data_IF_531038697023
#
_entry.id   IF_531038697023
#
_cell.length_a   1.000
_cell.length_b   1.000
_cell.length_c   1.000
_cell.angle_alpha   90.00
_cell.angle_beta   90.00
_cell.angle_gamma   90.00
#
_symmetry.space_group_name_H-M   'P 1'
#
loop_
_entity.id
_entity.type
_entity.pdbx_description
1 polymer ?
#
# COMPACT_ATOMS: atom_id res chain seq x y z
N UNK A 1 16.81 -5.29 -2.18
CA UNK A 1 15.32 -5.51 -2.70
C UNK A 1 15.61 -5.75 -4.33
N UNK A 2 15.60 -4.87 -5.13
CA UNK A 2 16.03 -4.74 -6.74
C UNK A 2 15.84 -6.23 -7.50
N UNK A 3 17.36 -6.84 -6.41
CA UNK A 3 17.67 -8.28 -7.04
C UNK A 3 17.19 -9.38 -7.09
N UNK A 4 15.61 -9.49 -5.58
CA UNK A 4 14.85 -10.16 -5.83
C UNK A 4 13.61 -9.85 -6.41
N UNK A 5 13.22 -8.92 -6.81
CA UNK A 5 12.00 -8.28 -7.88
C UNK A 5 12.33 -8.69 -9.18
N UNK A 6 13.79 -8.89 -9.77
CA UNK A 6 14.12 -8.95 -10.61
C UNK A 6 13.93 -10.60 -10.92
N UNK A 7 14.47 -11.48 -10.36
CA UNK A 7 14.50 -12.87 -10.07
C UNK A 7 12.49 -13.26 -9.87
N UNK A 8 12.01 -12.27 -9.23
CA UNK A 8 10.36 -12.29 -9.33
C UNK A 8 9.66 -12.57 -10.65
N UNK A 9 10.45 -11.60 -11.48
CA UNK A 9 10.19 -11.22 -12.64
C UNK A 9 10.45 -11.65 -13.76
N UNK A 10 11.85 -12.58 -13.41
CA UNK A 10 12.25 -13.39 -14.53
C UNK A 10 11.38 -14.94 -14.90
N UNK A 11 11.12 -15.11 -13.32
CA UNK A 11 10.28 -16.32 -13.10
C UNK A 11 8.63 -15.97 -13.62
N UNK A 12 8.25 -14.84 -13.70
CA UNK A 12 7.05 -14.85 -14.35
C UNK A 12 7.31 -13.96 -15.57
N UNK A 13 7.20 -14.37 -16.78
CA UNK A 13 7.30 -14.07 -17.81
C UNK A 13 6.23 -12.62 -18.38
N UNK A 14 5.17 -12.86 -17.69
CA UNK A 14 4.27 -11.96 -18.37
C UNK A 14 4.34 -10.10 -17.57
N UNK A 15 5.18 -10.17 -16.45
CA UNK A 15 5.74 -9.38 -15.55
C UNK A 15 6.94 -8.61 -16.23
N UNK A 16 7.84 -9.32 -17.48
CA UNK A 16 9.16 -8.58 -17.46
C UNK A 16 8.43 -6.99 -18.45
N UNK A 17 7.80 -7.16 -19.13
CA UNK A 17 7.66 -5.82 -19.90
C UNK A 17 7.51 -4.54 -19.20
N UNK A 18 6.65 -5.26 -17.66
CA UNK A 18 6.21 -3.57 -16.74
C UNK A 18 7.55 -3.43 -15.90
N UNK A 19 8.18 -4.81 -15.51
CA UNK A 19 9.32 -4.53 -14.71
C UNK A 19 10.69 -3.79 -15.48
N UNK A 20 10.50 -3.65 -17.01
CA UNK A 20 11.46 -2.91 -18.06
C UNK A 20 11.50 -1.81 -17.48
N UNK A 21 10.33 -1.22 -17.51
CA UNK A 21 9.36 0.09 -17.75
C UNK A 21 10.03 0.80 -16.28
N UNK A 22 9.76 -0.09 -14.81
CA UNK A 22 9.98 0.58 -13.67
C UNK A 22 11.48 0.07 -13.12
N UNK A 23 12.35 -0.84 -13.95
CA UNK A 23 13.78 -0.79 -13.72
C UNK A 23 14.35 0.61 -13.51
N UNK A 24 14.68 1.73 -13.96
CA UNK A 24 15.24 3.19 -13.80
C UNK A 24 15.07 3.36 -12.58
N UNK A 25 13.50 3.17 -12.12
CA UNK A 25 13.33 3.86 -10.91
C UNK A 25 13.50 2.68 -9.65
N UNK A 26 13.98 1.21 -9.97
CA UNK A 26 14.42 0.45 -9.18
C UNK A 26 15.94 0.53 -8.91
N UNK A 27 16.17 1.00 -9.53
CA UNK A 27 18.10 1.33 -9.60
C UNK A 27 18.17 2.96 -8.98
N UNK A 28 17.42 3.74 -9.03
CA UNK A 28 17.72 5.22 -8.46
C UNK A 28 17.25 5.63 -6.97
N UNK A 29 18.23 5.10 -6.34
CA UNK A 29 18.62 5.15 -4.47
C UNK A 29 17.38 6.62 -4.42
N UNK A 30 18.22 7.48 -4.92
CA UNK A 30 17.90 9.49 -4.90
C UNK A 30 15.64 9.41 -4.94
N UNK A 31 15.30 8.26 -6.16
CA UNK A 31 14.19 8.32 -5.94
C UNK A 31 13.47 7.54 -5.34
N UNK A 32 14.10 6.83 -4.39
CA UNK A 32 13.93 5.95 -3.14
C UNK A 32 13.31 7.05 -2.19
N UNK A 33 14.77 7.73 -1.85
CA UNK A 33 14.63 8.45 -0.57
C UNK A 33 13.45 9.70 -0.92
N UNK A 34 13.52 10.22 -2.27
CA UNK A 34 12.70 11.36 -2.71
C UNK A 34 11.02 10.81 -2.76
N UNK A 35 10.77 9.78 -3.02
CA UNK A 35 9.22 9.26 -3.08
C UNK A 35 9.02 8.47 -1.09
N UNK A 36 9.84 8.22 -0.79
CA UNK A 36 9.21 7.74 0.44
C UNK A 36 9.55 8.62 1.31
N UNK A 37 10.36 9.53 1.66
CA UNK A 37 10.64 10.41 2.74
C UNK A 37 10.46 12.06 2.32
N UNK A 38 10.50 12.48 1.15
CA UNK A 38 10.39 13.79 0.80
C UNK A 38 9.62 14.44 0.21
N UNK A 39 8.53 13.33 -0.70
CA UNK A 39 8.16 13.87 -1.69
C UNK A 39 6.14 14.17 -1.00
N UNK A 40 6.23 13.92 0.00
CA UNK A 40 5.03 14.98 0.71
C UNK A 40 5.22 16.08 0.87
N UNK A 41 6.17 16.55 0.97
CA UNK A 41 7.11 17.75 1.61
C UNK A 41 7.39 19.17 0.46
N UNK A 42 7.20 18.42 -1.13
CA UNK A 42 7.00 19.30 -2.39
C UNK A 42 6.04 19.85 -2.42
N UNK A 43 4.89 18.93 -2.15
CA UNK A 43 3.37 19.42 -2.29
C UNK A 43 2.61 20.24 -1.05
N UNK A 44 3.64 20.34 -0.31
CA UNK A 44 3.40 21.88 1.22
C UNK A 44 2.83 20.97 2.13
N UNK A 45 2.89 19.25 2.42
CA UNK A 45 2.25 18.34 3.13
C UNK A 45 3.98 18.79 4.46
N UNK A 46 3.02 18.71 5.61
CA UNK A 46 3.52 18.46 6.92
C UNK A 46 4.08 16.75 7.04
N UNK A 47 4.91 16.71 7.75
CA UNK A 47 4.97 14.86 8.29
C UNK A 47 3.55 14.62 9.49
N UNK A 48 3.72 13.62 9.21
CA UNK A 48 2.96 12.76 9.92
C UNK A 48 3.66 11.51 11.07
N UNK A 49 2.80 11.09 12.35
CA UNK A 49 3.07 9.69 12.69
C UNK A 49 1.86 8.64 12.02
N UNK A 50 3.17 7.64 10.90
CA UNK A 50 3.31 6.47 10.39
C UNK A 50 3.43 5.51 10.97
N UNK A 51 2.51 4.22 10.80
CA UNK A 51 2.82 2.98 10.88
C UNK A 51 4.12 2.22 10.35
N UNK A 52 4.02 2.80 9.27
CA UNK A 52 5.28 2.32 8.34
C UNK A 52 5.29 0.76 7.64
N UNK A 53 4.16 0.44 8.77
CA UNK A 53 4.21 -1.13 8.23
C UNK A 53 2.50 -1.59 8.22
N UNK A 54 1.67 -0.60 7.81
CA UNK A 54 0.47 -1.21 7.66
C UNK A 54 -0.06 -2.09 6.53
N UNK A 55 -0.29 -3.26 6.67
CA UNK A 55 -0.72 -4.40 6.35
C UNK A 55 -1.54 -5.38 7.20
N UNK A 56 -2.64 -6.35 6.81
CA UNK A 56 -3.49 -7.20 6.97
C UNK A 56 -2.45 -8.10 7.88
N UNK A 57 -1.01 -8.43 8.11
CA UNK A 57 -1.02 -9.09 9.26
C UNK A 57 -0.38 -8.42 10.44
N UNK A 58 -0.32 -6.78 10.33
CA UNK A 58 -0.41 -6.32 11.69
C UNK A 58 -1.69 -5.84 12.30
N UNK A 59 -2.73 -6.16 11.39
CA UNK A 59 -4.09 -5.54 12.02
C UNK A 59 -5.02 -6.76 12.47
N UNK A 60 -4.80 -6.68 13.79
CA UNK A 60 -6.18 -7.29 14.92
C UNK A 60 -7.38 -7.02 14.48
N UNK A 61 -8.79 -7.97 13.96
CA UNK A 61 -9.96 -7.83 14.08
C UNK A 61 -10.53 -8.68 15.46
N UNK A 62 -11.66 -7.50 15.71
CA UNK A 62 -12.38 -7.95 16.67
C UNK A 62 -12.93 -9.06 16.26
N UNK A 63 -13.36 -10.43 17.10
CA UNK A 63 -14.54 -11.42 16.66
C UNK A 63 -15.97 -11.17 16.44
N UNK A 64 -16.69 -12.07 16.17
CA UNK A 64 -18.38 -11.66 16.26
C UNK A 64 -18.67 -12.08 17.65
N UNK A 65 -17.96 -13.31 18.33
CA UNK A 65 -18.19 -13.27 20.02
C UNK A 65 -17.65 -12.70 20.63
N UNK A 66 -17.10 -11.11 20.50
CA UNK A 66 -17.06 -9.67 21.42
C UNK A 66 -18.11 -9.20 21.17
N UNK A 67 -19.28 -9.32 19.98
CA UNK A 67 -20.18 -8.84 19.65
C UNK A 67 -21.79 -9.60 20.34
N UNK A 68 -21.84 -10.51 20.29
CA UNK A 68 -22.74 -11.82 20.31
C UNK A 68 -22.99 -12.70 21.24
N UNK A 69 -21.87 -12.46 22.37
CA UNK A 69 -21.82 -13.18 23.59
C UNK A 69 -21.55 -14.80 23.32
N UNK A 70 -21.06 -14.72 22.35
CA UNK A 70 -20.77 -16.45 21.84
C UNK A 70 -19.72 -16.87 21.57
N UNK A 71 -18.26 -17.63 22.14
CA UNK A 71 -17.65 -17.60 22.25
C UNK A 71 -17.00 -18.56 21.15
N UNK A 72 -18.16 -19.50 20.71
CA UNK A 72 -17.77 -20.48 19.79
C UNK A 72 -17.56 -19.98 18.47
N UNK A 73 -18.27 -18.20 18.21
CA UNK A 73 -18.09 -17.67 16.63
C UNK A 73 -16.79 -16.76 16.65
N UNK A 74 -15.83 -17.67 15.88
CA UNK A 74 -14.47 -16.74 16.02
C UNK A 74 -14.20 -16.35 14.53
N UNK A 75 -15.62 -15.89 14.02
CA UNK A 75 -14.95 -15.38 13.26
C UNK A 75 -14.76 -13.64 12.79
N UNK A 76 -14.19 -13.16 11.78
CA UNK A 76 -13.88 -11.93 12.18
C UNK A 76 -14.55 -10.82 11.75
N UNK A 77 -14.90 -9.40 12.61
CA UNK A 77 -15.96 -8.92 12.38
C UNK A 77 -14.97 -7.66 11.46
N UNK A 78 -15.73 -6.39 11.32
CA UNK A 78 -15.69 -5.64 10.41
C UNK A 78 -15.28 -4.44 11.84
N UNK A 79 -14.74 -4.68 12.84
CA UNK A 79 -14.17 -3.55 13.75
C UNK A 79 -12.85 -4.43 14.51
N UNK A 80 -11.95 -3.21 13.68
CA UNK A 80 -10.40 -3.23 14.13
C UNK A 80 -9.84 -3.39 15.85
N UNK A 81 -9.81 -4.19 16.08
CA UNK A 81 -9.54 -4.14 17.75
C UNK A 81 -7.83 -3.68 17.69
N UNK A 82 -7.22 -3.80 17.53
CA UNK A 82 -5.70 -3.19 17.66
C UNK A 82 -4.90 -3.26 16.51
N UNK A 83 -4.08 -2.28 16.60
CA UNK A 83 -2.42 -2.19 15.00
C UNK A 83 -1.75 -2.65 16.16
N UNK A 84 -0.76 -3.65 15.56
CA UNK A 84 0.72 -4.61 16.20
C UNK A 84 1.80 -3.93 14.97
N UNK A 85 2.81 -4.05 15.91
CA UNK A 85 3.99 -3.98 14.92
C UNK A 85 4.50 -2.80 14.84
N UNK A 86 4.56 -1.85 15.57
CA UNK A 86 5.20 -0.82 15.71
C UNK A 86 6.64 -0.62 15.39
N UNK A 87 7.39 -1.37 14.79
CA UNK A 87 8.88 -1.40 14.60
C UNK A 87 9.27 -0.69 13.68
N UNK A 88 8.54 -0.23 12.48
CA UNK A 88 8.90 0.58 11.60
C UNK A 88 7.96 2.21 12.04
N UNK A 89 7.44 2.38 13.32
CA UNK A 89 6.81 3.65 13.11
C UNK A 89 8.16 4.86 12.78
N UNK A 90 7.68 5.81 12.33
CA UNK A 90 8.70 6.87 12.14
C UNK A 90 7.42 8.06 11.15
N UNK A 91 8.37 9.34 11.28
CA UNK A 91 7.22 10.61 10.61
C UNK A 91 8.05 10.36 8.96
N UNK A 92 6.17 10.25 8.30
CA UNK A 92 6.07 10.25 6.76
C UNK A 92 5.10 11.03 6.46
N UNK A 93 4.60 10.35 5.31
CA UNK A 93 3.49 11.39 4.38
C UNK A 93 2.25 10.73 4.89
N UNK A 94 1.07 11.19 5.36
CA UNK A 94 -0.59 11.01 5.19
C UNK A 94 -1.03 10.00 4.24
N UNK A 95 -0.35 9.95 3.38
CA UNK A 95 -0.80 9.09 2.16
C UNK A 95 0.28 7.27 2.81
N UNK A 96 1.06 7.32 3.71
CA UNK A 96 1.81 6.17 3.41
C UNK A 96 0.88 5.02 3.74
N UNK A 97 0.68 5.09 4.93
CA UNK A 97 -0.02 3.60 5.61
C UNK A 97 -1.44 3.20 4.72
N UNK A 98 -2.11 4.01 4.22
CA UNK A 98 -3.08 3.88 3.09
C UNK A 98 -2.37 3.17 2.04
N UNK A 99 -1.64 3.73 1.14
CA UNK A 99 -0.60 3.33 -0.21
C UNK A 99 -0.32 1.91 -0.20
N UNK A 100 0.05 1.89 1.29
CA UNK A 100 1.05 0.74 1.80
C UNK A 100 -0.64 -0.55 2.08
N UNK A 101 -1.07 -0.37 2.77
CA UNK A 101 -2.76 -1.31 3.16
C UNK A 101 -3.06 -1.05 1.85
N UNK A 102 -3.50 -0.70 1.18
CA UNK A 102 -4.24 -0.67 -0.60
C UNK A 102 -2.98 -1.77 -1.38
N UNK A 103 -1.98 -1.72 -1.38
CA UNK A 103 -1.11 -2.00 -2.14
C UNK A 103 -1.04 -3.73 -2.33
N UNK A 104 -1.17 -3.84 -0.73
CA UNK A 104 -0.87 -4.84 -0.23
C UNK A 104 -1.67 -5.76 0.22
N UNK A 105 -3.02 -5.40 0.24
CA UNK A 105 -3.97 -6.09 1.06
C UNK A 105 -5.29 -6.27 -0.39
N UNK A 106 -4.88 -5.93 -1.34
CA UNK A 106 -6.09 -5.25 -2.43
C UNK A 106 -5.75 -5.74 -3.18
N UNK A 107 -6.81 -6.84 -4.36
CA UNK A 107 -6.69 -6.70 -5.77
C UNK A 107 -7.14 -5.33 -6.55
N UNK A 108 -6.64 -5.45 -7.23
CA UNK A 108 -6.86 -3.83 -8.48
C UNK A 108 -8.30 -3.45 -8.56
N UNK A 109 -9.57 -4.28 -8.69
CA UNK A 109 -11.28 -4.11 -8.54
C UNK A 109 -11.42 -3.46 -7.05
N UNK A 110 -10.77 -3.91 -6.48
CA UNK A 110 -11.03 -3.37 -4.80
C UNK A 110 -10.56 -2.05 -4.60
N UNK A 111 -9.14 -2.36 -4.86
CA UNK A 111 -8.35 -0.89 -4.46
C UNK A 111 -8.71 0.42 -5.33
N UNK A 112 -9.23 0.21 -6.66
CA UNK A 112 -9.54 1.42 -7.50
C UNK A 112 -11.20 1.73 -7.44
N UNK A 113 -11.90 0.67 -6.78
CA UNK A 113 -12.99 1.44 -6.17
C UNK A 113 -12.91 1.94 -4.85
N UNK A 114 -12.05 1.71 -3.90
CA UNK A 114 -11.69 2.33 -2.61
C UNK A 114 -11.21 3.48 -2.63
N UNK A 115 -9.96 3.94 -3.90
CA UNK A 115 -10.24 4.73 -4.67
C UNK A 115 -10.80 6.01 -5.00
N UNK A 116 -11.98 5.45 -5.67
CA UNK A 116 -12.69 6.17 -5.98
C UNK A 116 -13.68 6.74 -5.17
N UNK A 117 -14.20 5.84 -4.52
CA UNK A 117 -15.62 6.23 -3.43
C UNK A 117 -15.13 6.15 -2.06
N UNK A 118 -14.21 5.43 -1.30
CA UNK A 118 -13.87 5.67 0.32
C UNK A 118 -12.67 6.47 0.86
N UNK A 119 -11.62 6.45 -0.41
CA UNK A 119 -10.59 7.86 -0.22
C UNK A 119 -11.25 8.82 0.08
N UNK A 120 -12.16 9.43 -0.87
CA UNK A 120 -13.12 11.07 -0.19
C UNK A 120 -13.78 11.14 1.09
N UNK A 121 -13.91 10.40 1.35
CA UNK A 121 -15.06 9.62 2.51
C UNK A 121 -13.84 9.56 3.50
N UNK A 122 -13.04 8.70 3.56
CA UNK A 122 -11.80 8.48 4.96
C UNK A 122 -11.33 10.29 5.11
N UNK A 123 -10.83 11.16 4.27
CA UNK A 123 -10.37 12.46 4.10
C UNK A 123 -11.58 13.42 5.20
N UNK A 124 -12.78 13.28 4.49
CA UNK A 124 -13.69 14.15 5.51
C UNK A 124 -13.54 13.50 6.96
N UNK A 125 -13.92 12.37 6.99
CA UNK A 125 -14.14 11.74 8.39
C UNK A 125 -12.47 12.26 9.29
N UNK A 126 -11.58 11.75 8.93
CA UNK A 126 -9.97 12.53 9.17
C UNK A 126 -10.11 14.02 9.53
N UNK A 127 -10.53 15.16 8.40
CA UNK A 127 -10.27 15.94 8.84
C UNK A 127 -11.76 16.39 10.23
N UNK A 128 -12.76 16.04 9.83
CA UNK A 128 -13.51 16.21 11.15
C UNK A 128 -13.09 15.68 12.46
N UNK A 129 -12.61 14.17 12.51
CA UNK A 129 -11.91 13.83 13.32
C UNK A 129 -10.73 15.00 14.34
N UNK A 130 -9.82 15.21 13.03
CA UNK A 130 -9.05 16.30 13.87
C UNK A 130 -9.17 17.85 14.31
N UNK A 131 -10.68 18.36 13.32
CA UNK A 131 -11.35 19.72 14.18
C UNK A 131 -12.02 19.29 15.17
N UNK A 132 -12.38 18.43 15.20
CA UNK A 132 -13.13 17.84 16.92
C UNK A 132 -12.12 18.03 18.06
N UNK A 133 -11.20 17.49 17.47
CA UNK A 133 -9.94 17.74 18.85
C UNK A 133 -9.45 19.18 18.83
N UNK A 134 -10.10 20.09 18.18
CA UNK A 134 -9.32 21.42 18.16
C UNK A 134 -8.08 21.84 17.33
N UNK A 135 -7.62 20.60 16.67
CA UNK A 135 -6.27 20.72 15.95
C UNK A 135 -7.20 21.47 14.23
N UNK A 136 -6.28 21.70 13.58
CA UNK A 136 -6.64 22.37 12.08
C UNK A 136 -5.73 21.36 11.02
N UNK A 137 -6.75 20.71 10.61
CA UNK A 137 -5.85 19.88 9.61
C UNK A 137 -5.72 20.80 7.89
N UNK A 138 -4.65 21.46 7.99
CA UNK A 138 -4.15 21.94 6.81
C UNK A 138 -3.75 21.71 5.72
N UNK A 139 -4.78 20.20 5.23
CA UNK A 139 -4.26 19.44 3.98
C UNK A 139 -5.55 19.90 3.06
N UNK A 140 -5.45 20.36 1.61
CA UNK A 140 -6.50 19.57 0.67
C UNK A 140 -6.50 18.69 0.25
N UNK A 141 -7.67 17.76 -0.11
CA UNK A 141 -8.36 17.12 -0.56
C UNK A 141 -7.17 16.07 -2.02
N UNK A 142 -7.36 17.54 -2.56
CA UNK A 142 -6.22 17.22 -3.74
C UNK A 142 -4.61 16.94 -3.31
N UNK A 143 -4.22 17.37 -2.46
CA UNK A 143 -3.12 17.10 -1.62
C UNK A 143 -2.89 15.88 -1.40
N UNK A 144 -3.85 15.52 -0.33
CA UNK A 144 -4.13 13.99 0.55
C UNK A 144 -3.89 12.92 -0.78
N UNK A 145 -4.54 13.29 -1.84
CA UNK A 145 -4.36 12.48 -2.65
C UNK A 145 -3.05 11.98 -3.96
N UNK A 146 -2.50 13.36 -4.04
CA UNK A 146 -1.11 13.17 -4.48
C UNK A 146 -0.46 12.51 -3.27
N UNK A 147 -0.28 13.10 -2.25
CA UNK A 147 0.31 12.28 -1.08
C UNK A 147 0.00 10.32 -0.78
N UNK A 148 -1.02 10.26 -1.19
CA UNK A 148 -1.39 8.54 -2.22
C UNK A 148 -0.75 8.30 -2.88
N UNK A 149 -0.56 8.72 -3.70
CA UNK A 149 -0.73 8.27 -5.04
C UNK A 149 1.05 8.42 -5.45
N UNK A 150 1.89 9.41 -4.41
CA UNK A 150 2.99 9.48 -4.59
C UNK A 150 4.03 8.12 -3.38
N UNK A 151 3.13 7.99 -2.55
CA UNK A 151 3.51 6.89 -1.36
C UNK A 151 2.99 5.41 -2.31
N UNK A 152 1.85 5.52 -3.04
CA UNK A 152 1.42 4.08 -3.69
C UNK A 152 2.60 3.40 -4.76
N UNK A 153 3.28 4.31 -5.11
CA UNK A 153 4.20 3.91 -6.24
C UNK A 153 5.51 3.27 -5.61
N UNK A 154 5.97 3.45 -4.67
CA UNK A 154 7.12 2.79 -3.62
C UNK A 154 6.39 1.53 -3.39
N UNK A 155 5.42 1.44 -2.80
CA UNK A 155 4.63 -0.04 -2.13
C UNK A 155 4.18 -0.69 -3.43
N UNK A 156 3.73 -0.23 -4.50
CA UNK A 156 3.68 -0.78 -6.16
C UNK A 156 4.93 -1.79 -6.13
N UNK A 157 5.78 -0.91 -6.31
CA UNK A 157 7.37 -1.75 -6.67
C UNK A 157 7.80 -2.38 -5.41
N UNK A 158 7.23 -2.47 -3.97
CA UNK A 158 8.11 -3.51 -3.37
C UNK A 158 7.07 -4.56 -2.94
N UNK A 159 5.63 -4.44 -3.79
CA UNK A 159 4.68 -5.82 -3.47
C UNK A 159 5.49 -7.26 -4.54
N UNK A 160 6.21 -7.08 -5.69
CA UNK A 160 6.76 -8.61 -5.84
C UNK A 160 7.67 -9.57 -4.60
N UNK A 161 8.58 -8.34 -3.82
CA UNK A 161 8.88 -8.56 -2.37
C UNK A 161 8.01 -9.42 -1.47
N UNK A 162 7.13 -8.94 -1.48
CA UNK A 162 6.05 -8.88 -0.40
C UNK A 162 5.07 -10.43 -0.77
N UNK A 163 5.08 -10.91 -2.22
CA UNK A 163 4.13 -11.89 -2.77
C UNK A 163 5.52 -13.05 -2.21
N UNK A 164 6.74 -12.83 -2.56
CA UNK A 164 7.59 -13.86 -2.35
C UNK A 164 7.29 -14.15 -0.39
N UNK A 165 7.61 -13.29 0.24
CA UNK A 165 6.91 -13.31 1.44
C UNK A 165 5.46 -14.04 2.01
N UNK A 166 4.16 -13.75 1.06
CA UNK A 166 3.49 -14.34 1.50
C UNK A 166 2.62 -15.54 1.11
N UNK A 167 4.21 -15.77 -0.17
CA UNK A 167 4.29 -17.32 -0.63
C UNK A 167 5.02 -18.27 0.16
N UNK A 168 5.79 -17.68 1.19
CA UNK A 168 6.70 -18.59 2.16
C UNK A 168 5.63 -18.81 3.20
N UNK A 169 5.26 -17.74 4.09
CA UNK A 169 4.82 -18.24 5.25
C UNK A 169 3.91 -19.45 5.62
N UNK A 170 3.07 -20.23 4.68
CA UNK A 170 2.22 -21.02 4.95
C UNK A 170 3.00 -22.46 3.98
N UNK A 171 2.69 -23.73 4.07
CA UNK A 171 2.99 -24.66 3.92
C UNK A 171 1.71 -24.58 2.84
N UNK A 172 1.91 -25.13 1.67
CA UNK A 172 0.45 -25.40 0.84
C UNK A 172 0.98 -26.67 -0.07
N UNK A 173 0.06 -26.96 -0.44
CA UNK A 173 0.11 -28.35 -1.47
C UNK A 173 0.68 -27.48 -2.81
N UNK A 174 1.17 -28.26 -4.17
CA UNK A 174 1.83 -27.62 -5.04
C UNK A 174 0.44 -27.38 -6.13
N UNK A 175 -0.57 -27.28 -6.01
CA UNK A 175 -1.38 -26.80 -6.93
C UNK A 175 -2.08 -25.30 -6.15
N UNK A 176 -1.98 -25.39 -5.03
CA UNK A 176 -2.27 -24.62 -4.01
C UNK A 176 -1.17 -23.12 -4.07
N UNK A 177 -0.16 -23.57 -4.43
CA UNK A 177 1.35 -22.84 -4.64
C UNK A 177 0.51 -22.20 -5.73
N UNK A 178 0.61 -22.86 -6.54
CA UNK A 178 0.43 -22.33 -8.20
C UNK A 178 -0.42 -21.09 -8.19
N UNK A 179 -1.72 -21.52 -7.60
CA UNK A 179 -2.97 -21.01 -7.64
C UNK A 179 -2.56 -19.49 -7.12
N UNK A 180 -1.75 -19.38 -5.44
CA UNK A 180 -1.78 -18.15 -5.18
C UNK A 180 -0.61 -17.46 -5.92
N UNK A 181 0.33 -18.07 -6.58
CA UNK A 181 1.11 -17.48 -7.45
C UNK A 181 0.72 -16.68 -8.48
N UNK A 182 0.00 -17.53 -9.13
CA UNK A 182 -1.31 -16.66 -10.41
C UNK A 182 -2.01 -15.31 -10.11
N UNK A 183 -1.92 -15.46 -8.82
CA UNK A 183 -3.63 -14.45 -8.18
C UNK A 183 -2.21 -13.37 -8.08
N UNK A 184 -1.71 -13.61 -7.00
CA UNK A 184 0.07 -12.31 -6.56
C UNK A 184 0.65 -12.21 -8.02
N UNK A 185 0.79 -12.84 -9.13
CA UNK A 185 1.36 -12.26 -10.48
C UNK A 185 0.64 -11.32 -11.03
N UNK A 186 -0.71 -11.69 -10.83
CA UNK A 186 -1.59 -11.00 -11.77
C UNK A 186 -2.16 -9.21 -10.65
N UNK A 187 -1.79 -9.46 -9.22
CA UNK A 187 -2.29 -8.22 -8.52
C UNK A 187 -0.58 -7.32 -8.78
N UNK A 188 0.30 -7.91 -9.32
CA UNK A 188 1.76 -7.21 -9.47
C UNK A 188 1.37 -6.89 -10.54
N UNK A 189 1.50 -7.17 -11.64
CA UNK A 189 1.17 -6.59 -12.74
C UNK A 189 0.20 -5.31 -12.68
N UNK A 190 -0.99 -5.43 -12.20
CA UNK A 190 -2.39 -4.42 -12.24
C UNK A 190 -1.30 -3.40 -11.04
N UNK A 191 -0.84 -4.08 -10.27
CA UNK A 191 -0.11 -2.60 -9.45
C UNK A 191 0.90 -1.95 -10.21
N UNK A 192 1.76 -2.40 -10.56
CA UNK A 192 3.17 -2.00 -11.47
C UNK A 192 2.26 -0.94 -12.65
N UNK A 193 0.99 -1.34 -13.50
CA UNK A 193 0.64 -0.68 -14.40
C UNK A 193 0.23 0.50 -13.59
N UNK A 194 -0.79 0.23 -12.41
CA UNK A 194 -1.10 1.64 -11.87
C UNK A 194 -0.48 3.00 -11.69
N UNK A 195 1.02 2.23 -11.09
CA UNK A 195 1.99 3.01 -10.79
C UNK A 195 3.08 3.58 -11.73
N UNK A 196 2.81 3.00 -12.73
CA UNK A 196 3.23 3.64 -13.62
C UNK A 196 2.77 4.54 -14.11
N UNK A 197 1.39 4.68 -14.25
CA UNK A 197 0.48 6.12 -14.59
C UNK A 197 0.78 7.26 -13.63
N UNK A 198 0.68 6.65 -12.53
CA UNK A 198 0.87 7.66 -11.21
C UNK A 198 1.82 8.74 -11.59
N UNK A 199 3.31 7.28 -11.73
CA UNK A 199 4.70 8.08 -12.33
C UNK A 199 5.06 9.20 -13.27
N UNK A 200 3.61 8.91 -13.97
CA UNK A 200 3.88 10.37 -15.14
C UNK A 200 3.06 11.34 -14.86
N UNK A 201 2.58 10.91 -13.84
CA UNK A 201 1.17 12.06 -13.19
C UNK A 201 1.93 13.30 -12.38
N UNK A 202 2.81 12.10 -10.85
CA UNK A 202 3.10 12.79 -10.07
C UNK A 202 5.00 13.41 -10.20
N UNK A 203 5.61 12.64 -11.11
CA UNK A 203 6.43 12.81 -11.68
C UNK A 203 7.22 13.02 -12.98
N UNK A 204 6.42 13.63 -13.84
CA UNK A 204 6.63 13.73 -15.13
C UNK A 204 8.61 13.88 -16.13
N UNK A 205 9.06 14.83 -15.01
CA UNK A 205 10.36 14.75 -14.98
C UNK A 205 11.26 13.66 -15.42
N UNK A 206 10.62 12.31 -15.32
CA UNK A 206 11.57 11.37 -15.28
C UNK A 206 11.14 10.60 -17.02
N UNK A 207 10.27 11.27 -17.30
CA UNK A 207 9.59 10.55 -18.74
C UNK A 207 9.90 11.46 -19.85
N UNK A 208 10.59 12.45 -19.57
CA UNK A 208 11.13 13.77 -21.02
C UNK A 208 12.01 13.31 -21.80
#
# INVERSE_FOLDING_TARGET
MTSIVQLFAERNPSLISTFERLLPFYNSRDFFIRILRDSHKEIGLSDVLCHGDLWFYNMMWKTAADFNNNDSDKRASNEIGALIDWQNIHTGSIGEDLGHMLAFCCDSPVRRHVESEYLPQYFKDLKEAVEQKGCQLKVTFEQFLRAYNRQFIAHAMHLPFIACVMLSIKETTPEERQRRTEILVQRTQDCWNDALLRLQEEFPEYFV
#
